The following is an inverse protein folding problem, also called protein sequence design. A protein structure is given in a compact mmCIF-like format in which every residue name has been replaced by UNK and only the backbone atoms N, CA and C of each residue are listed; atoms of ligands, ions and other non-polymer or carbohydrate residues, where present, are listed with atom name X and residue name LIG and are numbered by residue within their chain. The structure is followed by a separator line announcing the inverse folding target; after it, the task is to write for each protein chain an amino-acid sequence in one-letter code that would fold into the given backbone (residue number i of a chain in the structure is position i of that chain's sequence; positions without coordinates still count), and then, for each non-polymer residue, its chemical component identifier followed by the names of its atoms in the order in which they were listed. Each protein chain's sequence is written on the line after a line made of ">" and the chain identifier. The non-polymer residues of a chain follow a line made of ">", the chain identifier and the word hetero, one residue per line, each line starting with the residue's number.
data_IF_457348542974
#
_entry.id   IF_457348542974
#
_cell.length_a   1.000
_cell.length_b   1.000
_cell.length_c   1.000
_cell.angle_alpha   90.00
_cell.angle_beta   90.00
_cell.angle_gamma   90.00
#
_symmetry.space_group_name_H-M   'P 1'
#
loop_
_entity.id
_entity.type
_entity.pdbx_description
1 polymer ?
#
# COMPACT_ATOMS: atom_id res chain seq x y z
N UNK A 1 -6.83 -0.21 13.51
CA UNK A 1 -6.43 -1.26 12.54
C UNK A 1 -5.72 -0.86 11.44
N UNK A 2 -4.82 -1.47 10.74
CA UNK A 2 -3.89 -1.32 9.93
C UNK A 2 -4.59 -1.85 9.00
N UNK A 3 -5.56 -1.79 7.57
CA UNK A 3 -6.29 -2.56 6.71
C UNK A 3 -4.76 -3.35 5.96
N UNK A 4 -3.57 -2.87 5.89
CA UNK A 4 -2.59 -3.76 4.65
C UNK A 4 -2.39 -4.61 5.65
N UNK A 5 -2.35 -4.56 7.11
CA UNK A 5 -1.95 -5.89 7.96
C UNK A 5 -2.74 -6.54 8.33
N UNK A 6 -4.38 -6.01 8.42
CA UNK A 6 -5.13 -7.41 8.25
C UNK A 6 -4.82 -8.43 7.24
N UNK A 7 -4.66 -8.03 6.08
CA UNK A 7 -4.53 -9.02 4.88
C UNK A 7 -3.33 -9.74 4.37
N UNK A 8 -2.12 -8.80 4.93
CA UNK A 8 -0.84 -8.81 4.33
C UNK A 8 0.00 -9.01 5.92
N UNK A 9 -0.25 -10.57 6.53
CA UNK A 9 0.38 -10.98 7.90
C UNK A 9 2.16 -10.78 7.63
N UNK A 10 3.00 -10.99 6.77
CA UNK A 10 4.04 -10.99 6.10
C UNK A 10 4.58 -10.19 4.85
N UNK A 11 6.01 -10.09 4.51
CA UNK A 11 6.02 -9.40 3.20
C UNK A 11 6.28 -8.19 3.29
N UNK A 12 7.21 -8.16 2.49
CA UNK A 12 7.84 -6.55 1.16
C UNK A 12 6.32 -5.86 1.51
N UNK A 13 5.94 -4.90 2.18
CA UNK A 13 4.98 -3.73 1.23
C UNK A 13 5.53 -2.47 1.44
N UNK A 14 5.95 -1.95 0.20
CA UNK A 14 6.57 -0.64 0.26
C UNK A 14 5.31 0.20 -0.46
N UNK A 15 4.67 1.20 -0.44
CA UNK A 15 4.14 2.11 -0.78
C UNK A 15 5.00 3.77 -1.44
N UNK A 16 6.31 3.61 -0.39
CA UNK A 16 7.40 4.75 -1.07
C UNK A 16 8.46 4.14 -1.50
N UNK A 17 9.53 4.79 -2.62
CA UNK A 17 10.58 4.32 -3.13
C UNK A 17 11.08 5.68 -3.43
N UNK A 18 12.30 5.87 -3.15
CA UNK A 18 13.22 7.30 -3.17
C UNK A 18 13.70 7.33 -4.93
N UNK A 19 13.26 8.27 -5.20
CA UNK A 19 13.61 8.43 -7.01
C UNK A 19 15.36 7.89 -7.86
N UNK A 20 15.88 8.20 -5.86
CA UNK A 20 17.44 7.79 -6.36
C UNK A 20 17.84 6.18 -6.34
N UNK A 21 19.08 6.35 -6.87
CA UNK A 21 19.84 5.14 -6.80
C UNK A 21 19.22 3.73 -6.85
N UNK A 22 17.78 3.90 -7.98
CA UNK A 22 16.75 3.27 -8.61
C UNK A 22 16.52 2.26 -7.44
N UNK A 23 15.92 2.81 -6.55
CA UNK A 23 15.37 1.91 -5.67
C UNK A 23 14.06 1.59 -5.86
N UNK A 24 12.76 1.98 -6.43
CA UNK A 24 11.68 0.97 -7.02
C UNK A 24 12.47 0.19 -7.88
N UNK A 25 13.35 0.07 -8.68
CA UNK A 25 13.78 -1.00 -9.04
C UNK A 25 14.83 -2.59 -8.64
N UNK A 26 14.91 -1.93 -7.37
CA UNK A 26 15.69 -3.04 -6.32
C UNK A 26 14.32 -3.28 -5.14
N UNK A 27 13.63 -3.22 -5.54
CA UNK A 27 12.60 -3.11 -4.16
C UNK A 27 12.60 -2.66 -3.08
N UNK A 28 13.47 -1.53 -2.76
CA UNK A 28 14.25 -0.93 -1.37
C UNK A 28 13.72 -0.07 -1.15
N UNK A 29 12.06 -0.20 -0.35
CA UNK A 29 11.26 1.45 -0.12
C UNK A 29 11.11 1.40 1.38
N UNK A 30 9.66 2.20 1.54
CA UNK A 30 9.48 2.10 2.82
C UNK A 30 8.06 1.95 2.70
N UNK A 31 7.11 1.47 3.40
CA UNK A 31 5.67 1.72 4.17
C UNK A 31 5.27 2.65 4.87
N UNK A 32 5.57 4.06 4.22
CA UNK A 32 4.72 5.40 4.89
C UNK A 32 3.21 5.68 4.72
N UNK A 33 2.99 5.19 3.55
CA UNK A 33 1.43 5.28 3.38
C UNK A 33 0.26 3.96 3.77
N UNK A 34 -0.81 4.54 4.36
CA UNK A 34 -1.43 3.60 5.55
C UNK A 34 -3.09 3.94 5.19
N UNK A 35 -4.16 2.65 4.83
CA UNK A 35 -5.72 3.26 5.17
C UNK A 35 -5.74 2.81 6.82
N UNK A 36 -5.92 3.28 7.94
CA UNK A 36 -6.07 3.30 9.11
C UNK A 36 -7.73 3.19 9.33
N UNK A 37 -8.42 1.69 9.58
CA UNK A 37 -10.24 1.46 10.08
C UNK A 37 -10.01 1.82 11.52
N UNK A 38 -11.02 2.05 12.34
CA UNK A 38 -11.76 1.38 13.28
C UNK A 38 -11.85 0.23 13.48
N UNK A 39 -12.15 -0.27 14.83
CA UNK A 39 -12.67 -1.70 14.39
C UNK A 39 -14.03 -2.39 14.01
N UNK A 40 -14.89 -1.46 13.81
CA UNK A 40 -16.29 -1.29 13.32
C UNK A 40 -15.88 -1.52 11.76
N UNK A 41 -15.01 -0.87 11.07
CA UNK A 41 -14.84 -0.74 9.88
C UNK A 41 -14.09 -1.40 8.94
N UNK A 42 -12.72 -2.52 10.13
CA UNK A 42 -12.11 -3.34 10.21
C UNK A 42 -12.57 -4.59 9.84
N UNK A 43 -13.85 -4.79 10.67
CA UNK A 43 -14.65 -6.15 10.49
C UNK A 43 -15.31 -6.25 8.93
N UNK A 44 -15.50 -4.73 8.27
CA UNK A 44 -16.01 -5.31 6.80
C UNK A 44 -14.66 -4.75 5.91
N UNK A 45 -13.83 -4.87 6.15
CA UNK A 45 -12.74 -4.63 5.04
C UNK A 45 -12.27 -5.75 4.42
N UNK A 46 -12.64 -6.21 3.22
CA UNK A 46 -12.32 -7.58 2.19
C UNK A 46 -11.55 -7.46 1.94
N UNK A 47 -10.92 -6.61 1.17
CA UNK A 47 -9.21 -6.54 0.82
C UNK A 47 -8.31 -5.01 1.08
N UNK A 48 -7.05 -4.75 0.94
CA UNK A 48 -6.40 -3.98 1.42
C UNK A 48 -4.83 -4.26 0.33
N UNK A 49 -4.68 -3.13 -0.52
CA UNK A 49 -3.19 -3.38 -1.22
C UNK A 49 -2.69 -2.28 -1.30
N UNK A 50 -1.83 -2.29 -2.45
CA UNK A 50 -0.73 -1.57 -2.61
C UNK A 50 -0.69 -0.99 -4.09
N UNK A 51 -1.04 -0.56 -5.02
CA UNK A 51 -1.01 -0.55 -6.86
C UNK A 51 0.31 -0.24 -7.38
N UNK A 52 1.07 -1.10 -7.35
CA UNK A 52 2.32 -1.06 -7.82
C UNK A 52 2.41 -0.40 -9.50
N UNK A 53 1.44 -0.77 -10.18
CA UNK A 53 1.55 -0.62 -11.61
C UNK A 53 1.22 0.75 -11.95
N UNK A 54 0.43 1.64 -10.98
CA UNK A 54 0.32 3.13 -10.74
C UNK A 54 1.54 3.59 -11.38
N UNK A 55 2.79 3.20 -9.80
CA UNK A 55 4.23 3.56 -9.74
C UNK A 55 4.74 3.31 -11.13
N UNK A 56 4.46 2.88 -11.71
CA UNK A 56 5.33 2.30 -12.87
C UNK A 56 5.07 3.62 -13.49
N UNK A 57 5.88 3.96 -15.07
CA UNK A 57 5.77 4.30 -15.99
C UNK A 57 6.26 5.74 -16.25
N UNK A 58 6.44 6.77 -16.95
CA UNK A 58 7.47 7.66 -17.12
C UNK A 58 6.75 9.01 -16.13
N UNK A 59 7.76 9.63 -15.61
CA UNK A 59 7.54 10.59 -14.33
C UNK A 59 6.90 10.40 -12.99
N UNK A 60 6.57 8.97 -12.99
CA UNK A 60 5.31 8.92 -11.98
C UNK A 60 6.18 9.73 -10.28
N UNK A 61 4.83 9.37 -10.03
CA UNK A 61 5.25 9.54 -7.87
C UNK A 61 6.15 8.50 -7.50
N UNK A 62 6.59 9.08 -6.58
CA UNK A 62 7.57 8.19 -5.44
C UNK A 62 6.78 7.14 -4.85
N UNK A 63 5.05 7.50 -4.92
CA UNK A 63 4.26 6.97 -4.16
C UNK A 63 3.75 6.09 -5.26
N UNK A 64 3.13 5.05 -4.48
CA UNK A 64 2.44 3.79 -4.98
C UNK A 64 0.64 4.27 -4.18
N UNK A 65 -0.36 4.40 -4.61
CA UNK A 65 -1.58 4.21 -4.06
C UNK A 65 -1.60 3.04 -3.00
N UNK A 66 -2.41 3.93 -1.71
CA UNK A 66 -2.46 2.29 -0.87
C UNK A 66 -4.23 2.42 -1.01
N UNK A 67 -4.22 0.95 -0.62
CA UNK A 67 -6.24 1.34 -0.92
C UNK A 67 -6.52 -0.02 -0.13
N UNK A 68 -8.20 0.13 0.13
CA UNK A 68 -9.09 -0.98 0.89
C UNK A 68 -10.07 -0.78 0.18
N UNK A 69 -10.66 -2.28 0.23
CA UNK A 69 -11.77 -2.65 -0.22
C UNK A 69 -12.89 -2.55 0.81
N UNK A 70 -14.17 -2.19 0.75
CA UNK A 70 -14.88 -2.14 1.98
C UNK A 70 -16.14 -2.64 1.35
N UNK A 71 -16.60 -3.79 2.04
CA UNK A 71 -18.31 -4.29 1.64
C UNK A 71 -19.11 -3.46 1.79
N UNK A 72 -19.84 -2.56 1.07
CA UNK A 72 -21.25 -2.32 0.91
C UNK A 72 -22.30 -3.24 1.96
N UNK A 73 -23.28 -2.80 2.12
CA UNK A 73 -24.53 -3.48 3.02
C UNK A 73 -25.37 -4.12 1.96
#
# INVERSE_FOLDING_TARGET
>A
RDTLRIHHKEGELYSWWDYQMRAFEKNRGLRIDAVLASDALAKRCSAAGIDIEMRKGKEPSDHAPVWAELLDE
#
